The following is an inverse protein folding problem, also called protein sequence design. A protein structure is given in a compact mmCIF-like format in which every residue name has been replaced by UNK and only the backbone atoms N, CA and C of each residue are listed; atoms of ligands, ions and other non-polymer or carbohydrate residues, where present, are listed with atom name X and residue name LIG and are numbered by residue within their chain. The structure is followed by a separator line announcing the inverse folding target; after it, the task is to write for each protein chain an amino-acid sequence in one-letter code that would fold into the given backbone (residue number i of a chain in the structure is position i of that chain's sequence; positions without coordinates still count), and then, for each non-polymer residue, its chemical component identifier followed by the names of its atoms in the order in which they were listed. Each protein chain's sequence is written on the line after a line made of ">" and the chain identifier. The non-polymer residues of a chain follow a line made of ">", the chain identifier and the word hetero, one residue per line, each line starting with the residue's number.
data_IF_418508391554
#
_entry.id   IF_418508391554
#
_cell.length_a   1.000
_cell.length_b   1.000
_cell.length_c   1.000
_cell.angle_alpha   90.00
_cell.angle_beta   90.00
_cell.angle_gamma   90.00
#
_symmetry.space_group_name_H-M   'P 1'
#
loop_
_entity.id
_entity.type
_entity.pdbx_description
1 polymer ?
#
# COMPACT_ATOMS: atom_id res chain seq x y z
N UNK A 1 49.40 50.94 41.52
CA UNK A 1 48.19 50.19 40.88
C UNK A 1 48.24 49.54 40.65
N UNK A 2 47.83 48.15 40.83
CA UNK A 2 46.74 47.42 40.80
C UNK A 2 46.65 47.06 39.10
N UNK A 3 46.66 46.14 38.32
CA UNK A 3 45.53 45.44 37.53
C UNK A 3 46.25 44.10 37.08
N UNK A 4 44.96 42.97 37.93
CA UNK A 4 45.20 42.16 38.05
C UNK A 4 44.14 42.07 36.15
N UNK A 5 44.90 41.32 35.23
CA UNK A 5 44.21 40.90 33.81
C UNK A 5 43.65 39.31 33.66
N UNK A 6 42.08 39.32 34.25
CA UNK A 6 41.89 37.61 34.04
C UNK A 6 41.28 37.05 32.67
N UNK A 7 41.89 36.79 31.76
CA UNK A 7 41.86 35.85 30.75
C UNK A 7 40.64 34.91 30.92
N UNK A 8 39.63 35.31 30.79
CA UNK A 8 38.13 34.38 30.84
C UNK A 8 38.30 33.29 29.77
N UNK A 9 38.56 32.56 30.13
CA UNK A 9 38.40 31.34 28.55
C UNK A 9 36.98 31.20 28.57
N UNK A 10 36.48 31.44 27.25
CA UNK A 10 34.96 31.31 27.00
C UNK A 10 34.82 29.64 27.02
N UNK A 11 33.69 28.94 27.71
CA UNK A 11 34.04 27.53 26.84
C UNK A 11 32.96 27.74 25.90
N UNK A 12 33.86 27.31 25.07
CA UNK A 12 32.73 27.12 23.12
C UNK A 12 31.79 25.58 23.69
N UNK A 13 30.40 26.56 23.84
CA UNK A 13 29.48 25.67 24.40
C UNK A 13 29.21 24.64 22.81
N UNK A 14 29.33 23.88 22.48
CA UNK A 14 28.93 23.24 21.42
C UNK A 14 27.60 23.15 21.03
N UNK A 15 27.28 24.13 20.32
CA UNK A 15 25.58 24.56 19.32
C UNK A 15 25.08 23.14 18.92
N UNK A 16 25.22 22.25 19.06
CA UNK A 16 24.20 21.16 18.36
C UNK A 16 23.07 22.19 18.02
N UNK A 17 22.76 22.77 17.86
CA UNK A 17 20.93 22.72 17.64
C UNK A 17 20.51 21.35 16.84
N UNK A 18 20.41 20.67 17.68
CA UNK A 18 19.57 19.45 17.71
C UNK A 18 18.14 20.03 17.47
N UNK A 19 17.64 20.11 16.18
CA UNK A 19 15.93 21.11 16.68
C UNK A 19 16.17 20.20 14.78
N UNK A 20 16.44 18.91 14.11
CA UNK A 20 15.66 18.16 13.52
C UNK A 20 13.97 18.38 14.00
N UNK A 21 13.27 19.10 14.12
CA UNK A 21 11.79 19.18 14.60
C UNK A 21 11.72 18.11 12.56
N UNK A 22 10.75 16.51 13.45
CA UNK A 22 10.64 15.90 12.35
C UNK A 22 9.06 15.88 11.91
N UNK A 23 9.18 17.32 10.91
CA UNK A 23 8.08 17.34 10.62
C UNK A 23 7.56 16.11 9.79
N UNK A 24 6.85 15.31 10.49
CA UNK A 24 5.96 14.52 9.30
C UNK A 24 5.34 14.96 8.71
N UNK A 25 6.11 14.38 7.32
CA UNK A 25 5.43 14.86 6.24
C UNK A 25 4.10 14.26 6.05
N UNK A 26 3.57 15.03 5.82
CA UNK A 26 1.61 14.91 6.02
C UNK A 26 1.78 13.96 4.12
N UNK A 27 0.96 12.74 5.00
CA UNK A 27 1.21 11.57 3.91
C UNK A 27 -0.43 12.16 3.09
N UNK A 28 0.04 11.89 1.89
CA UNK A 28 -0.60 12.52 0.52
C UNK A 28 -1.82 10.77 0.26
N UNK A 29 -2.73 11.31 0.48
CA UNK A 29 -3.55 10.41 -0.81
C UNK A 29 -3.03 9.43 -1.66
N UNK A 30 -3.31 8.35 -2.07
CA UNK A 30 -3.22 7.58 -2.73
C UNK A 30 -3.85 7.88 -4.15
N UNK A 31 -3.26 8.35 -5.22
CA UNK A 31 -3.85 8.80 -6.74
C UNK A 31 -4.52 7.46 -7.18
N UNK A 32 -5.25 7.50 -8.18
CA UNK A 32 -5.59 6.44 -8.70
C UNK A 32 -4.07 6.08 -9.51
N UNK A 33 -3.16 6.24 -10.19
CA UNK A 33 -2.50 6.34 -10.64
C UNK A 33 -1.09 5.51 -9.43
N UNK A 34 -1.33 5.31 -8.28
CA UNK A 34 -0.72 4.90 -7.47
C UNK A 34 -1.79 3.78 -6.83
N UNK A 35 -2.48 3.89 -7.05
CA UNK A 35 -3.31 2.46 -6.76
C UNK A 35 -3.40 1.44 -7.84
N UNK A 36 -3.63 1.76 -8.58
CA UNK A 36 -3.26 0.95 -10.32
C UNK A 36 -1.38 0.47 -10.49
N UNK A 37 -0.90 1.23 -10.16
CA UNK A 37 0.28 0.43 -9.67
C UNK A 37 0.62 -0.68 -8.48
N UNK A 38 0.37 -0.52 -7.46
CA UNK A 38 0.18 -1.52 -6.34
C UNK A 38 -0.48 -2.86 -6.35
N UNK A 39 -1.82 -2.61 -7.13
CA UNK A 39 -2.88 -3.49 -7.44
C UNK A 39 -1.80 -4.44 -8.70
N UNK A 40 -1.18 -3.93 -9.65
CA UNK A 40 -0.41 -4.65 -10.71
C UNK A 40 0.82 -5.14 -10.35
N UNK A 41 1.29 -4.52 -9.24
CA UNK A 41 2.51 -5.01 -8.49
C UNK A 41 1.92 -6.71 -7.57
N UNK A 42 0.62 -6.60 -6.77
CA UNK A 42 -0.33 -7.44 -6.17
C UNK A 42 0.04 -8.63 -7.13
N UNK A 43 -0.29 -8.14 -8.57
CA UNK A 43 -0.95 -9.19 -9.28
C UNK A 43 0.20 -9.98 -9.69
N UNK A 44 1.49 -8.86 -10.00
CA UNK A 44 2.25 -9.79 -10.57
C UNK A 44 3.45 -10.44 -9.56
N UNK A 45 3.05 -10.36 -7.89
CA UNK A 45 3.96 -11.34 -6.96
C UNK A 45 2.85 -12.67 -6.79
N UNK A 46 1.40 -12.34 -7.72
CA UNK A 46 0.41 -13.36 -7.24
C UNK A 46 1.04 -14.08 -8.39
N UNK A 47 1.13 -13.52 -9.54
CA UNK A 47 0.93 -14.83 -11.12
C UNK A 47 2.61 -15.55 -10.92
N UNK A 48 3.88 -14.42 -10.46
CA UNK A 48 4.82 -15.05 -10.22
C UNK A 48 5.25 -16.28 -9.07
N UNK A 49 4.26 -15.89 -7.82
CA UNK A 49 4.57 -16.79 -7.04
C UNK A 49 3.29 -18.06 -7.88
N UNK A 50 2.28 -18.14 -7.87
CA UNK A 50 2.22 -19.71 -8.63
C UNK A 50 2.37 -20.39 -9.43
N UNK A 51 2.86 -19.33 -10.32
CA UNK A 51 3.42 -20.15 -11.42
C UNK A 51 4.98 -20.77 -10.92
N UNK A 52 5.65 -20.27 -9.93
CA UNK A 52 6.19 -20.97 -9.34
C UNK A 52 6.02 -22.17 -8.33
N UNK A 53 4.23 -22.98 -8.12
CA UNK A 53 4.22 -24.20 -7.30
C UNK A 53 3.63 -23.18 -6.24
N UNK A 54 3.63 -21.73 -5.74
CA UNK A 54 2.94 -21.34 -4.54
C UNK A 54 1.07 -21.46 -4.36
N UNK A 55 0.72 -21.90 -3.73
CA UNK A 55 -0.97 -22.16 -4.43
C UNK A 55 -1.49 -21.21 -4.33
N UNK A 56 -2.20 -20.42 -5.06
CA UNK A 56 -3.06 -18.96 -5.19
C UNK A 56 -3.60 -18.90 -3.39
N UNK A 57 -4.06 -19.64 -2.84
CA UNK A 57 -4.53 -19.60 -1.52
C UNK A 57 -3.82 -18.71 -0.60
N UNK A 58 -2.55 -18.93 -0.62
CA UNK A 58 -1.67 -18.40 0.00
C UNK A 58 -0.68 -17.41 -0.76
N UNK A 59 -0.29 -17.21 -2.42
CA UNK A 59 -0.15 -15.73 -3.16
C UNK A 59 -0.88 -14.80 -3.33
N UNK A 60 -2.22 -15.19 -3.45
CA UNK A 60 -3.06 -13.99 -3.25
C UNK A 60 -3.46 -13.12 -1.84
N UNK A 61 -3.42 -13.62 -0.18
CA UNK A 61 -3.32 -13.17 0.53
C UNK A 61 -2.74 -12.24 0.40
N UNK A 62 -0.91 -12.63 0.42
CA UNK A 62 0.22 -12.31 0.84
C UNK A 62 0.01 -10.92 0.18
N UNK A 63 -0.60 -10.73 -1.63
CA UNK A 63 -0.08 -10.03 -2.26
C UNK A 63 -1.13 -8.47 -2.02
N UNK A 64 -2.67 -9.23 -1.02
CA UNK A 64 -4.02 -8.41 -0.93
C UNK A 64 -2.95 -7.61 0.52
N UNK A 65 -2.33 -8.48 1.47
CA UNK A 65 -1.63 -7.66 2.58
C UNK A 65 -0.82 -6.89 1.96
N UNK A 66 0.72 -6.82 1.21
CA UNK A 66 1.06 -5.85 1.00
C UNK A 66 0.69 -4.88 -0.05
N UNK A 67 -0.34 -4.56 -0.59
CA UNK A 67 -0.86 -3.91 -1.11
C UNK A 67 -1.91 -2.81 -0.01
N UNK A 68 -2.21 -3.24 0.62
CA UNK A 68 -3.33 -2.78 1.50
C UNK A 68 -2.48 -2.01 2.69
N UNK A 69 -1.12 -2.58 2.97
CA UNK A 69 0.05 -2.49 3.91
C UNK A 69 0.77 -1.39 2.89
N UNK A 70 1.08 -1.02 1.37
CA UNK A 70 1.37 0.00 0.65
C UNK A 70 0.55 1.70 1.16
N UNK A 71 -0.48 1.30 0.96
CA UNK A 71 -1.47 2.16 1.36
C UNK A 71 -1.97 2.96 2.66
N UNK A 72 -2.21 1.74 3.57
CA UNK A 72 -2.33 2.55 4.66
C UNK A 72 -0.63 2.54 5.69
N UNK A 73 0.73 2.28 5.18
CA UNK A 73 1.94 2.84 5.32
C UNK A 73 2.34 4.24 4.46
N UNK A 74 2.16 4.23 3.33
CA UNK A 74 2.06 5.39 2.60
C UNK A 74 1.42 6.75 2.41
N UNK A 75 -0.20 6.00 2.81
CA UNK A 75 -0.91 7.06 2.09
C UNK A 75 -2.10 7.34 3.43
N UNK A 76 -1.55 7.17 5.10
CA UNK A 76 -2.44 7.01 5.66
C UNK A 76 -4.11 6.47 5.61
N UNK A 77 -3.87 5.23 4.97
CA UNK A 77 -5.64 4.82 4.20
C UNK A 77 -6.52 5.66 3.71
N UNK A 78 -5.61 6.32 2.74
CA UNK A 78 -6.46 7.46 2.17
C UNK A 78 -6.28 7.33 1.01
N UNK A 79 -7.30 7.40 -0.12
CA UNK A 79 -7.42 7.55 -1.54
C UNK A 79 -7.92 8.25 -1.82
N UNK A 80 -7.76 8.97 -3.04
CA UNK A 80 -8.10 9.30 -3.72
C UNK A 80 -9.85 8.93 -4.74
N UNK A 81 -10.88 9.37 -4.39
CA UNK A 81 -12.07 9.27 -4.74
C UNK A 81 -13.04 9.96 -5.30
N UNK A 82 -13.64 10.10 -6.18
CA UNK A 82 -14.51 11.44 -7.11
C UNK A 82 -13.74 12.14 -6.70
N UNK A 83 -12.95 12.72 -6.90
CA UNK A 83 -11.86 13.88 -6.85
C UNK A 83 -11.37 14.14 -5.29
N UNK A 84 -11.92 13.11 -4.09
CA UNK A 84 -11.64 13.50 -2.45
C UNK A 84 -11.56 12.56 -2.40
N UNK A 85 -9.76 12.84 -1.24
CA UNK A 85 -9.76 12.49 -0.42
C UNK A 85 -10.57 11.65 0.44
N UNK A 86 -10.57 10.12 0.58
CA UNK A 86 -11.42 9.13 1.53
C UNK A 86 -10.66 8.35 2.23
N UNK A 87 -10.65 8.32 3.81
CA UNK A 87 -10.21 7.28 4.97
C UNK A 87 -10.39 6.09 4.68
N UNK A 88 -10.17 4.87 4.10
CA UNK A 88 -10.62 3.85 4.26
C UNK A 88 -10.32 2.98 5.40
N UNK A 89 -11.20 2.27 5.76
CA UNK A 89 -11.15 1.37 7.33
C UNK A 89 -10.08 -0.15 6.62
N UNK A 90 -9.58 -0.90 7.49
CA UNK A 90 -8.66 -2.16 6.81
C UNK A 90 -9.24 -3.06 6.31
N UNK A 91 -10.40 -2.69 6.39
CA UNK A 91 -11.64 -3.99 5.33
C UNK A 91 -12.05 -4.01 4.22
N UNK A 92 -12.12 -2.27 4.07
CA UNK A 92 -11.83 -1.21 2.76
C UNK A 92 -10.99 -1.34 1.70
N UNK A 93 -9.85 -1.34 2.51
CA UNK A 93 -8.65 -1.52 1.84
C UNK A 93 -8.41 -3.06 1.39
N UNK A 94 -8.55 -3.89 2.60
CA UNK A 94 -8.24 -5.53 1.79
C UNK A 94 -9.07 -5.23 0.98
N UNK A 95 -10.72 -5.31 1.04
CA UNK A 95 -11.45 -5.81 -0.42
C UNK A 95 -10.85 -4.91 -1.96
N UNK A 96 -10.48 -3.36 -1.51
CA UNK A 96 -10.10 -2.67 -2.78
C UNK A 96 -9.14 -3.37 -3.21
N UNK A 97 -8.02 -3.85 -2.49
CA UNK A 97 -6.91 -4.45 -2.80
C UNK A 97 -7.05 -5.58 -3.42
N UNK A 98 -8.02 -6.63 -2.90
CA UNK A 98 -8.64 -8.03 -3.41
C UNK A 98 -9.18 -7.79 -4.78
N UNK A 99 -9.80 -6.99 -4.78
CA UNK A 99 -10.45 -6.51 -5.96
C UNK A 99 -9.74 -6.10 -7.09
N UNK A 100 -9.14 -5.01 -7.14
CA UNK A 100 -8.01 -4.92 -7.48
C UNK A 100 -6.98 -5.96 -8.18
N UNK A 101 -6.24 -6.49 -7.60
CA UNK A 101 -5.63 -7.85 -8.06
C UNK A 101 -6.22 -8.71 -8.73
N UNK A 102 -7.37 -9.59 -8.08
CA UNK A 102 -7.81 -10.61 -8.85
C UNK A 102 -8.50 -10.24 -9.83
N UNK A 103 -8.64 -8.91 -10.14
CA UNK A 103 -9.22 -8.06 -11.61
C UNK A 103 -7.92 -8.60 -12.95
N UNK A 104 -6.56 -7.93 -12.39
CA UNK A 104 -5.27 -7.67 -12.82
C UNK A 104 -4.70 -9.56 -12.85
N UNK A 105 -4.67 -10.12 -11.71
CA UNK A 105 -4.51 -11.40 -12.41
C UNK A 105 -5.35 -12.24 -13.15
N UNK A 106 -6.66 -12.09 -13.19
CA UNK A 106 -7.45 -12.78 -14.37
C UNK A 106 -7.40 -12.09 -15.73
N UNK A 107 -6.91 -10.88 -15.85
CA UNK A 107 -6.58 -9.87 -16.89
C UNK A 107 -5.13 -10.63 -17.71
N UNK A 108 -4.32 -11.14 -17.01
CA UNK A 108 -2.49 -11.44 -17.03
C UNK A 108 -2.41 -13.01 -17.32
N UNK A 109 -2.23 -13.27 -16.03
CA UNK A 109 -1.36 -14.56 -16.24
C UNK A 109 -2.59 -15.58 -15.73
N UNK A 110 -4.14 -15.23 -14.92
CA UNK A 110 -4.81 -16.23 -14.73
C UNK A 110 -5.46 -17.24 -15.65
N UNK A 111 -5.09 -17.28 -17.22
CA UNK A 111 -5.70 -17.72 -18.05
C UNK A 111 -4.52 -19.19 -18.36
N UNK A 112 -3.27 -18.92 -17.34
CA UNK A 112 -1.86 -20.10 -17.13
C UNK A 112 -2.26 -20.84 -16.31
N UNK A 113 -2.81 -20.41 -15.28
CA UNK A 113 -2.93 -21.85 -13.64
C UNK A 113 -3.35 -22.53 -14.52
N UNK A 114 -3.80 -23.36 -13.66
CA UNK A 114 -4.17 -25.15 -13.64
C UNK A 114 -4.55 -25.39 -12.43
N UNK A 115 -5.76 -26.21 -12.32
CA UNK A 115 -6.03 -27.03 -11.38
C UNK A 115 -7.02 -26.72 -10.54
N UNK A 116 -6.42 -26.40 -8.69
CA UNK A 116 -6.97 -25.13 -7.87
C UNK A 116 -7.20 -24.30 -7.86
N UNK A 117 -5.46 -23.79 -8.60
CA UNK A 117 -5.50 -22.25 -8.35
C UNK A 117 -6.63 -21.56 -9.77
N UNK A 118 -6.63 -22.21 -10.71
CA UNK A 118 -7.64 -22.03 -11.85
C UNK A 118 -8.63 -21.51 -10.82
N UNK A 119 -9.74 -22.90 -10.23
CA UNK A 119 -10.61 -22.64 -9.92
C UNK A 119 -10.79 -21.59 -8.68
N UNK A 120 -10.15 -21.47 -8.07
CA UNK A 120 -9.96 -20.16 -7.38
C UNK A 120 -9.97 -18.83 -7.44
N UNK A 121 -8.94 -18.60 -8.77
CA UNK A 121 -9.14 -17.17 -9.05
C UNK A 121 -10.68 -17.00 -9.85
N UNK A 122 -11.01 -18.16 -10.52
CA UNK A 122 -12.48 -17.91 -11.35
C UNK A 122 -13.68 -18.07 -10.55
N UNK A 123 -13.35 -18.46 -9.24
CA UNK A 123 -14.49 -18.20 -7.86
C UNK A 123 -14.62 -17.05 -7.16
N UNK A 124 -13.17 -16.47 -7.19
CA UNK A 124 -13.07 -15.21 -6.92
C UNK A 124 -13.61 -13.87 -7.87
N UNK A 125 -12.79 -14.63 -8.98
CA UNK A 125 -13.50 -13.62 -9.81
C UNK A 125 -15.00 -13.29 -10.20
N UNK A 126 -15.80 -14.62 -10.27
CA UNK A 126 -17.16 -14.39 -10.47
C UNK A 126 -18.00 -13.59 -8.96
N UNK A 127 -17.82 -14.04 -7.99
CA UNK A 127 -18.32 -13.69 -6.82
C UNK A 127 -17.93 -12.41 -6.80
N UNK A 128 -16.23 -11.58 -7.29
CA UNK A 128 -16.45 -9.71 -7.71
C UNK A 128 -17.65 -9.41 -8.15
N UNK A 129 -17.77 -9.72 -9.72
CA UNK A 129 -18.47 -9.42 -10.46
C UNK A 129 -19.99 -9.55 -10.55
N UNK A 130 -20.30 -10.51 -9.43
CA UNK A 130 -21.67 -10.41 -8.42
C UNK A 130 -22.06 -9.45 -7.71
N UNK A 131 -20.72 -8.96 -6.92
CA UNK A 131 -20.92 -7.93 -6.02
C UNK A 131 -20.74 -6.68 -6.23
N UNK A 132 -20.59 -6.16 -8.16
CA UNK A 132 -20.31 -5.46 -8.72
C UNK A 132 -21.66 -5.08 -9.09
N UNK A 133 -22.16 -6.23 -9.61
CA UNK A 133 -23.08 -5.54 -10.34
C UNK A 133 -24.70 -5.64 -9.16
N UNK A 134 -24.51 -6.07 -7.49
CA UNK A 134 -25.25 -6.19 -7.09
C UNK A 134 -25.28 -4.49 -5.95
N UNK A 135 -24.67 -3.64 -6.27
CA UNK A 135 -24.32 -2.90 -5.92
C UNK A 135 -25.10 -1.42 -6.48
N UNK A 136 -25.89 -0.53 -5.86
CA UNK A 136 -26.74 0.15 -5.98
C UNK A 136 -26.02 1.32 -7.07
N UNK A 137 -26.83 1.46 -8.35
CA UNK A 137 -26.01 2.40 -9.83
C UNK A 137 -25.87 4.02 -8.08
N UNK A 138 -24.84 5.01 -9.48
CA UNK A 138 -25.15 5.93 -8.07
C UNK A 138 -26.27 7.16 -9.02
#
# INVERSE_FOLDING_TARGET
>A
MRWFGWVVAAPMALGLSSAVQAQQAQKEPATDQQLFLYQGMGANVTCNLVLQGVPFTKAFPAAVNMVSGAIAFGHDSTIIQSGKPVKLDPQQLQNGAAIGIAGSVSNSCGKEFKGADKTEIDKLTAQIKQSIQAAPKP
#
